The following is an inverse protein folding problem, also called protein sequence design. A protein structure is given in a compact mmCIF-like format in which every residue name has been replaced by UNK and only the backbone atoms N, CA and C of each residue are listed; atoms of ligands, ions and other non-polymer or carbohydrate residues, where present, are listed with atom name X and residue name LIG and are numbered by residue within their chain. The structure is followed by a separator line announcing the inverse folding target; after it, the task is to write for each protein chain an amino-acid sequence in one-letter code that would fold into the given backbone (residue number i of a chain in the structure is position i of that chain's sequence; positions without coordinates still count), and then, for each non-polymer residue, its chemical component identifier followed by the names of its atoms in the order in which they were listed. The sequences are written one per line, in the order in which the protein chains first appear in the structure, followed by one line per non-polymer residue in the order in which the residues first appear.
data_IF_692973859567
#
_entry.id   IF_692973859567
#
_cell.length_a   1.000
_cell.length_b   1.000
_cell.length_c   1.000
_cell.angle_alpha   90.00
_cell.angle_beta   90.00
_cell.angle_gamma   90.00
#
_symmetry.space_group_name_H-M   'P 1'
#
loop_
_entity.id
_entity.type
_entity.pdbx_description
1 polymer ?
#
# COMPACT_ATOMS: atom_id res chain seq x y z
N UNK A 1 2.63 49.21 5.53
CA UNK A 1 2.02 48.24 6.40
C UNK A 1 2.17 47.30 5.05
N UNK A 2 0.96 47.42 4.11
CA UNK A 2 0.87 46.25 2.59
C UNK A 2 1.90 45.68 1.97
N UNK A 3 2.97 46.87 1.68
CA UNK A 3 3.92 46.42 0.94
C UNK A 3 5.16 45.50 2.14
N UNK A 4 4.69 45.35 3.27
CA UNK A 4 6.33 44.99 4.18
C UNK A 4 4.87 43.55 4.01
N UNK A 5 4.07 43.03 4.36
CA UNK A 5 3.42 41.94 4.49
C UNK A 5 3.00 40.97 2.88
N UNK A 6 3.43 41.21 1.85
CA UNK A 6 3.59 41.38 0.41
C UNK A 6 5.12 40.74 0.31
N UNK A 7 6.01 41.11 0.90
CA UNK A 7 7.35 40.67 1.10
C UNK A 7 7.36 39.60 1.79
N UNK A 8 7.16 39.78 3.28
CA UNK A 8 7.08 37.95 4.08
C UNK A 8 6.37 37.00 3.44
N UNK A 9 5.28 37.69 2.83
CA UNK A 9 4.50 36.22 2.06
C UNK A 9 5.32 35.94 1.11
N UNK A 10 5.68 36.02 0.02
CA UNK A 10 6.45 36.13 -1.18
C UNK A 10 8.35 35.25 -0.25
N UNK A 11 8.89 35.57 0.95
CA UNK A 11 9.58 34.80 1.41
C UNK A 11 8.92 33.78 1.91
N UNK A 12 8.24 33.51 2.68
CA UNK A 12 7.67 32.46 3.41
C UNK A 12 7.58 31.45 1.82
N UNK A 13 6.82 31.55 1.04
CA UNK A 13 6.83 30.83 -0.35
C UNK A 13 7.95 29.79 -0.73
N UNK A 14 8.65 30.96 -0.68
CA UNK A 14 9.91 30.25 -1.18
C UNK A 14 10.63 29.70 -0.58
N UNK A 15 10.21 29.72 0.92
CA UNK A 15 10.88 28.75 2.01
C UNK A 15 10.03 27.31 1.78
N UNK A 16 9.04 27.64 1.61
CA UNK A 16 8.50 26.33 1.23
C UNK A 16 8.42 25.26 0.09
N UNK A 17 8.89 25.91 -1.16
CA UNK A 17 9.58 25.69 -2.71
C UNK A 17 10.64 25.15 -2.17
N UNK A 18 12.01 24.89 -1.11
CA UNK A 18 12.99 24.70 -1.27
C UNK A 18 13.12 23.66 -0.59
N UNK A 19 11.86 22.95 0.14
CA UNK A 19 12.04 21.80 0.82
C UNK A 19 11.57 20.78 0.02
N UNK A 20 11.09 21.30 -1.40
CA UNK A 20 11.22 20.30 -2.48
C UNK A 20 12.43 19.81 -3.34
N UNK A 21 13.68 20.56 -2.93
CA UNK A 21 14.87 19.77 -3.00
C UNK A 21 15.23 17.98 -2.83
N UNK A 22 14.37 17.14 -3.57
CA UNK A 22 14.74 15.90 -3.65
C UNK A 22 15.86 15.47 -2.49
N UNK A 23 15.30 14.72 -1.38
CA UNK A 23 16.07 13.62 -0.49
C UNK A 23 16.94 12.38 -1.71
N UNK A 24 17.80 13.11 -1.78
CA UNK A 24 19.00 12.17 -2.98
C UNK A 24 18.86 10.67 -1.67
N UNK A 25 18.18 9.93 -2.17
CA UNK A 25 18.26 8.87 -1.69
C UNK A 25 19.33 7.78 -2.00
N UNK A 26 19.69 7.73 -1.36
CA UNK A 26 20.93 6.42 -1.43
C UNK A 26 20.55 5.05 -1.80
N UNK A 27 20.62 5.34 -3.44
CA UNK A 27 20.32 3.98 -3.91
C UNK A 27 21.20 3.27 -4.03
N UNK A 28 21.40 2.58 -2.98
CA UNK A 28 21.77 1.00 -3.08
C UNK A 28 20.15 0.62 -3.24
N UNK A 29 20.02 0.15 -4.48
CA UNK A 29 19.01 -0.54 -4.77
C UNK A 29 18.15 -1.73 -3.67
N UNK A 30 16.89 -1.44 -3.23
CA UNK A 30 16.65 -2.27 -2.10
C UNK A 30 16.37 -3.40 -2.91
N UNK A 31 16.44 -4.48 -1.95
CA UNK A 31 16.29 -5.81 -2.16
C UNK A 31 14.39 -5.33 -2.68
N UNK A 32 13.98 -6.91 -3.61
CA UNK A 32 12.75 -6.65 -3.91
C UNK A 32 11.78 -7.13 -2.00
N UNK A 33 12.02 -8.01 -1.32
CA UNK A 33 11.62 -8.36 -0.18
C UNK A 33 12.07 -6.77 0.85
N UNK A 34 12.56 -5.63 0.76
CA UNK A 34 12.51 -4.85 1.68
C UNK A 34 11.75 -3.75 0.72
N UNK A 35 11.36 -3.92 -0.50
CA UNK A 35 10.54 -3.22 -1.26
C UNK A 35 8.86 -3.23 -0.65
N UNK A 36 8.80 -4.86 -0.99
CA UNK A 36 7.96 -5.15 -0.24
C UNK A 36 7.35 -5.31 1.06
N UNK A 37 8.38 -5.00 2.18
CA UNK A 37 8.25 -4.50 3.49
C UNK A 37 7.59 -3.54 3.36
N UNK A 38 8.27 -2.43 3.35
CA UNK A 38 8.16 -0.86 3.15
C UNK A 38 6.84 -0.74 2.50
N UNK A 39 6.41 -1.35 1.28
CA UNK A 39 4.81 -1.19 1.11
C UNK A 39 3.75 -1.82 1.50
N UNK A 40 4.13 -3.11 2.32
CA UNK A 40 3.23 -3.54 3.53
C UNK A 40 3.15 -2.37 4.89
N UNK A 41 4.51 -2.22 5.11
CA UNK A 41 4.16 -0.86 6.27
C UNK A 41 3.25 0.41 5.63
N UNK A 42 3.69 1.02 4.73
CA UNK A 42 2.79 2.24 4.27
C UNK A 42 1.21 1.80 3.83
N UNK A 43 0.57 0.62 3.60
CA UNK A 43 -0.67 -0.15 3.23
C UNK A 43 -0.90 -0.39 4.95
N UNK A 44 -0.59 -0.42 5.84
CA UNK A 44 -1.26 -0.66 6.92
C UNK A 44 -0.90 0.38 7.89
N UNK A 45 -0.20 1.83 7.48
CA UNK A 45 -0.50 2.84 8.10
C UNK A 45 -1.46 3.50 7.68
N UNK A 46 -1.50 3.66 6.28
CA UNK A 46 -2.60 4.18 5.39
C UNK A 46 -4.11 4.00 5.54
N UNK A 47 -4.06 2.27 6.05
CA UNK A 47 -5.55 1.88 6.35
C UNK A 47 -5.53 2.24 7.92
N UNK A 48 -4.46 2.54 8.97
CA UNK A 48 -4.86 2.88 10.03
C UNK A 48 -5.30 3.89 10.58
N UNK A 49 -4.43 5.26 9.51
CA UNK A 49 -4.76 6.29 9.35
C UNK A 49 -5.77 7.08 8.87
N UNK A 50 -6.97 6.13 8.11
CA UNK A 50 -7.50 6.10 7.55
C UNK A 50 -7.55 7.56 6.23
N UNK A 51 -5.77 7.10 5.40
CA UNK A 51 -5.64 8.03 4.02
C UNK A 51 -5.41 7.55 3.36
N UNK A 52 -6.66 7.69 2.23
CA UNK A 52 -7.04 7.15 1.36
C UNK A 52 -6.40 7.50 0.19
N UNK A 53 -5.33 8.73 -0.01
CA UNK A 53 -4.26 9.11 -1.21
C UNK A 53 -3.14 8.47 -1.05
N UNK A 54 -3.06 8.03 0.43
CA UNK A 54 -1.80 7.12 0.81
C UNK A 54 -1.75 5.96 0.18
N UNK A 55 -2.82 5.81 0.43
CA UNK A 55 -2.88 3.82 0.26
C UNK A 55 -3.28 3.44 -1.46
N UNK A 56 -3.98 4.69 -2.13
CA UNK A 56 -4.00 5.28 -3.43
C UNK A 56 -2.50 4.65 -4.67
N UNK A 57 -1.92 5.79 -3.86
CA UNK A 57 -0.27 5.87 -4.22
C UNK A 57 0.26 4.66 -3.99
N UNK A 58 -0.30 3.51 -3.32
CA UNK A 58 0.72 1.92 -3.47
C UNK A 58 0.17 1.23 -4.41
N UNK A 59 -1.01 2.07 -4.87
CA UNK A 59 -1.57 0.81 -6.19
C UNK A 59 -0.50 1.11 -7.75
N UNK A 60 -0.44 0.17 -8.54
CA UNK A 60 0.01 0.25 -9.95
C UNK A 60 -0.83 1.51 -10.85
N UNK A 61 0.07 2.58 -11.38
CA UNK A 61 -0.27 3.81 -12.26
C UNK A 61 -1.60 2.82 -12.78
N UNK A 62 -1.64 1.47 -13.62
CA UNK A 62 -2.88 1.01 -14.43
C UNK A 62 -4.26 1.66 -13.70
N UNK A 63 -4.03 0.86 -12.20
CA UNK A 63 -5.44 1.11 -11.15
C UNK A 63 -5.13 2.41 -10.51
N UNK A 64 -4.51 3.59 -10.66
CA UNK A 64 -5.05 4.83 -10.30
C UNK A 64 -5.62 5.68 -11.22
N UNK A 65 -5.55 5.51 -12.41
CA UNK A 65 -6.28 6.43 -13.01
C UNK A 65 -7.62 5.49 -13.73
N UNK A 66 -8.29 4.55 -12.79
CA UNK A 66 -9.78 4.26 -12.73
C UNK A 66 -10.38 4.55 -11.62
N UNK A 67 -11.37 4.83 -11.54
CA UNK A 67 -12.73 4.49 -10.32
C UNK A 67 -12.76 3.62 -9.86
N UNK A 68 -11.64 2.67 -9.54
CA UNK A 68 -11.48 1.45 -8.65
C UNK A 68 -10.90 1.57 -7.63
N UNK A 69 -10.68 3.18 -6.81
CA UNK A 69 -10.15 3.79 -5.99
C UNK A 69 -11.08 3.58 -4.60
N UNK A 70 -12.26 2.53 -4.81
CA UNK A 70 -13.12 2.34 -3.56
C UNK A 70 -12.31 1.51 -2.50
N UNK A 71 -11.28 2.42 -2.07
CA UNK A 71 -10.41 2.07 -0.79
C UNK A 71 -10.75 2.59 -0.02
N UNK A 72 -11.64 3.91 0.30
CA UNK A 72 -13.01 3.58 1.34
C UNK A 72 -14.03 3.10 1.68
N UNK A 73 -14.12 2.04 1.12
CA UNK A 73 -14.87 0.65 1.50
C UNK A 73 -14.04 -0.42 2.48
N UNK A 74 -12.77 -0.04 2.74
CA UNK A 74 -12.21 -0.85 3.17
C UNK A 74 -12.43 -0.26 4.80
N UNK A 75 -13.05 1.20 4.95
CA UNK A 75 -12.98 1.81 6.19
C UNK A 75 -14.09 1.54 6.82
N UNK A 76 -15.11 1.33 6.06
CA UNK A 76 -16.99 0.27 5.82
C UNK A 76 -16.62 -1.23 6.36
N UNK A 77 -15.83 -1.56 5.93
CA UNK A 77 -15.84 -3.27 5.86
C UNK A 77 -15.32 -3.37 7.26
N UNK A 78 -14.00 -2.79 7.65
CA UNK A 78 -12.93 -2.90 9.23
C UNK A 78 -14.23 -2.00 9.92
N UNK A 79 -14.73 -3.02 11.55
CA UNK A 79 -15.65 -2.08 11.92
C UNK A 79 -14.59 -1.66 13.22
N UNK A 80 -14.85 -0.29 12.97
CA UNK A 80 -13.90 0.43 13.78
C UNK A 80 -12.55 0.82 13.59
N UNK A 81 -11.76 1.33 14.28
CA UNK A 81 -10.35 1.44 14.24
C UNK A 81 -9.22 0.38 14.51
N UNK A 82 -8.30 0.85 13.46
CA UNK A 82 -7.33 -0.29 14.08
C UNK A 82 -6.41 -0.04 15.20
N UNK A 83 -6.34 -0.85 16.15
CA UNK A 83 -5.61 -0.72 17.73
C UNK A 83 -4.05 -1.38 17.54
N UNK A 84 -4.12 -2.51 17.10
CA UNK A 84 -3.21 -3.05 17.52
C UNK A 84 -2.86 -4.12 16.00
N UNK A 85 -1.61 -4.05 16.11
CA UNK A 85 -0.79 -5.49 14.99
C UNK A 85 -0.28 -6.71 16.10
N UNK A 86 -1.06 -7.76 15.35
CA UNK A 86 -0.74 -8.94 16.37
C UNK A 86 0.38 -9.86 16.01
N UNK A 87 0.63 -9.37 14.50
CA UNK A 87 1.97 -10.06 14.35
C UNK A 87 2.61 -9.04 12.84
N UNK A 88 3.65 -8.68 13.80
CA UNK A 88 4.39 -8.23 12.77
C UNK A 88 4.99 -8.48 11.49
N UNK A 89 4.71 -7.55 10.63
CA UNK A 89 4.36 -8.06 8.64
C UNK A 89 4.82 -9.50 8.64
N UNK A 90 3.97 -10.62 9.34
CA UNK A 90 4.63 -11.68 8.41
C UNK A 90 4.58 -11.55 6.75
N UNK A 91 5.54 -11.30 6.73
CA UNK A 91 6.49 -11.66 5.08
C UNK A 91 6.79 -13.24 5.60
N UNK A 92 5.58 -13.39 5.78
CA UNK A 92 5.86 -15.50 6.21
C UNK A 92 6.28 -16.34 5.21
N UNK A 93 7.09 -16.28 5.20
CA UNK A 93 7.94 -17.05 3.72
C UNK A 93 7.06 -17.09 2.72
N UNK A 94 5.96 -15.85 2.80
CA UNK A 94 5.32 -15.79 1.86
C UNK A 94 6.00 -14.32 0.96
N UNK A 95 6.44 -13.72 1.15
CA UNK A 95 7.12 -13.12 -0.27
C UNK A 95 8.00 -14.48 -1.25
N UNK A 96 6.93 -15.39 -1.63
CA UNK A 96 6.62 -16.23 -2.68
C UNK A 96 7.12 -14.97 -3.61
N UNK A 97 7.77 -14.47 -4.02
CA UNK A 97 8.16 -13.67 -5.24
C UNK A 97 7.71 -14.09 -6.50
N UNK A 98 6.03 -13.97 -5.89
CA UNK A 98 5.40 -14.60 -6.83
C UNK A 98 6.34 -14.99 -8.53
N UNK A 99 6.01 -15.63 -9.28
CA UNK A 99 7.02 -16.33 -10.85
C UNK A 99 7.02 -14.81 -11.49
N UNK A 100 8.41 -14.44 -11.54
CA UNK A 100 8.84 -13.70 -12.51
C UNK A 100 8.72 -14.16 -13.85
N UNK A 101 8.61 -13.51 -14.92
CA UNK A 101 8.88 -13.50 -16.66
C UNK A 101 10.43 -12.82 -16.49
N UNK A 102 10.75 -13.35 -17.45
CA UNK A 102 12.20 -12.53 -18.27
C UNK A 102 12.03 -12.47 -19.31
N UNK A 103 12.21 -11.44 -20.11
CA UNK A 103 11.89 -10.93 -21.64
C UNK A 103 13.19 -10.34 -21.80
N UNK A 104 14.62 -11.21 -21.70
CA UNK A 104 15.88 -10.50 -21.94
C UNK A 104 16.09 -9.60 -21.76
N UNK A 105 16.04 -8.30 -21.66
CA UNK A 105 16.56 -7.24 -20.74
C UNK A 105 15.41 -6.83 -19.93
N UNK A 106 14.33 -7.33 -20.10
CA UNK A 106 13.01 -7.32 -19.03
C UNK A 106 12.83 -8.16 -18.21
N UNK A 107 12.24 -7.63 -17.40
CA UNK A 107 11.63 -8.56 -15.87
C UNK A 107 10.84 -8.22 -15.54
N UNK A 108 9.86 -9.12 -15.03
CA UNK A 108 8.73 -9.09 -14.08
C UNK A 108 9.14 -9.85 -12.79
N UNK A 109 8.24 -9.43 -11.62
CA UNK A 109 8.48 -10.06 -10.17
C UNK A 109 7.69 -9.72 -9.34
N UNK A 110 6.56 -10.82 -9.14
CA UNK A 110 5.74 -10.37 -8.05
C UNK A 110 5.88 -10.25 -6.75
N UNK A 111 5.17 -10.00 -5.91
CA UNK A 111 5.39 -9.98 -4.34
C UNK A 111 3.66 -10.30 -3.74
N UNK A 112 3.20 -10.73 -2.79
CA UNK A 112 2.37 -11.16 -1.87
C UNK A 112 3.03 -10.57 -0.14
N UNK A 113 1.84 -10.22 0.30
CA UNK A 113 1.81 -9.91 2.46
C UNK A 113 0.80 -9.79 2.49
N UNK A 114 0.63 -10.57 3.83
CA UNK A 114 -0.30 -10.47 4.42
C UNK A 114 -0.05 -9.76 6.05
N UNK A 115 -1.34 -9.18 6.81
CA UNK A 115 -0.91 -8.06 7.61
C UNK A 115 -2.40 -8.58 8.77
N UNK A 116 -2.15 -9.08 9.87
CA UNK A 116 -3.05 -9.54 10.97
C UNK A 116 -3.42 -8.27 11.91
N UNK A 117 -4.17 -7.56 12.05
CA UNK A 117 -4.95 -6.68 12.33
C UNK A 117 -6.08 -6.73 13.41
N UNK A 118 -6.38 -6.17 14.58
CA UNK A 118 -7.72 -6.02 15.38
C UNK A 118 -8.08 -3.99 15.31
N UNK A 119 -9.32 -4.38 15.82
CA UNK A 119 -9.96 -3.29 16.07
C UNK A 119 -9.99 -3.12 17.16
N UNK A 120 -10.74 -1.63 17.35
CA UNK A 120 -11.22 -1.92 18.55
C UNK A 120 -12.42 -1.94 19.22
N UNK A 121 -12.82 -2.85 18.71
CA UNK A 121 -13.79 -3.94 18.87
C UNK A 121 -13.80 -5.09 18.90
N UNK A 122 -12.16 -5.12 18.98
CA UNK A 122 -11.76 -6.66 18.99
C UNK A 122 -12.46 -8.04 17.99
N UNK A 123 -12.04 -7.43 16.77
CA UNK A 123 -12.53 -8.43 15.41
C UNK A 123 -10.87 -8.27 14.63
N UNK A 124 -10.72 -9.15 14.50
CA UNK A 124 -9.71 -9.70 14.07
C UNK A 124 -9.65 -9.90 12.28
N UNK A 125 -8.97 -9.15 11.42
CA UNK A 125 -8.79 -9.01 10.01
C UNK A 125 -7.27 -9.27 9.78
N UNK A 126 -7.35 -10.01 8.38
CA UNK A 126 -6.06 -10.29 7.49
C UNK A 126 -6.36 -9.33 6.22
N UNK A 127 -5.16 -8.32 6.18
CA UNK A 127 -5.12 -7.38 4.80
C UNK A 127 -4.01 -8.46 3.78
N UNK A 128 -4.76 -8.77 3.00
CA UNK A 128 -3.80 -9.46 2.08
C UNK A 128 -3.32 -8.04 0.92
N UNK A 129 -2.11 -8.03 0.63
CA UNK A 129 -1.58 -7.31 -0.71
C UNK A 129 -0.90 -8.04 -1.34
N UNK A 130 -1.41 -7.93 -2.95
CA UNK A 130 -0.22 -8.66 -3.66
C UNK A 130 0.02 -7.77 -5.41
N UNK A 131 1.12 -7.76 -5.86
CA UNK A 131 1.05 -7.12 -7.21
C UNK A 131 2.83 -7.40 -7.47
N UNK A 132 3.21 -6.40 -8.61
CA UNK A 132 4.97 -6.79 -8.67
C UNK A 132 5.40 -5.47 -8.24
N UNK A 133 6.51 -5.92 -7.57
CA UNK A 133 7.76 -5.17 -7.01
C UNK A 133 8.95 -4.40 -8.04
N UNK A 134 8.66 -5.47 -9.65
CA UNK A 134 9.42 -5.00 -10.38
C UNK A 134 8.63 -5.65 -11.34
N UNK A 135 8.57 -4.33 -12.26
CA UNK A 135 7.94 -4.82 -14.21
C UNK A 135 8.23 -3.37 -14.96
N UNK A 136 9.56 -4.31 -15.26
CA UNK A 136 10.24 -3.56 -16.70
C UNK A 136 9.40 -3.93 -17.65
N UNK A 137 8.40 -5.22 -18.35
CA UNK A 137 8.07 -5.42 -19.09
C UNK A 137 6.74 -4.64 -19.35
N UNK A 138 5.72 -4.42 -18.50
CA UNK A 138 4.91 -3.36 -18.60
C UNK A 138 5.02 -2.66 -17.06
N UNK A 139 5.51 -1.62 -16.97
CA UNK A 139 5.86 -0.73 -15.63
C UNK A 139 4.84 0.30 -14.88
N UNK A 140 3.74 0.49 -15.77
CA UNK A 140 2.53 0.51 -15.24
C UNK A 140 1.47 -0.44 -14.23
N UNK A 141 2.28 -1.65 -13.99
CA UNK A 141 1.61 -2.91 -13.55
C UNK A 141 2.54 -3.32 -11.94
N UNK A 142 3.84 -2.31 -12.44
CA UNK A 142 4.51 -2.27 -10.71
C UNK A 142 3.82 -1.54 -9.80
N UNK A 143 3.87 -2.04 -8.60
CA UNK A 143 2.85 -1.55 -7.47
C UNK A 143 1.94 -2.64 -6.85
N UNK A 144 1.19 -2.08 -5.93
CA UNK A 144 0.51 -2.88 -5.67
C UNK A 144 -1.29 -3.19 -6.48
N UNK A 145 -1.48 -4.22 -6.53
CA UNK A 145 -2.47 -4.27 -7.89
C UNK A 145 -3.71 -4.69 -7.25
N UNK A 146 -4.26 -5.81 -6.21
CA UNK A 146 -5.11 -6.07 -4.81
C UNK A 146 -4.83 -6.03 -3.59
N UNK A 147 -5.57 -5.53 -3.07
CA UNK A 147 -6.17 -5.59 -1.83
C UNK A 147 -7.05 -6.44 -1.49
N UNK A 148 -7.06 -7.63 -0.46
CA UNK A 148 -7.42 -8.79 -0.05
C UNK A 148 -8.38 -8.73 1.64
N UNK A 149 -9.22 -8.32 2.12
CA UNK A 149 -9.83 -8.13 3.42
C UNK A 149 -10.48 -9.23 3.74
N UNK A 150 -9.82 -10.12 5.03
CA UNK A 150 -10.84 -11.39 5.59
C UNK A 150 -11.21 -10.64 6.69
N UNK A 151 -12.05 -10.96 7.16
CA UNK A 151 -12.63 -11.16 8.86
C UNK A 151 -12.70 -12.13 9.38
N UNK A 152 -12.13 -12.62 10.38
CA UNK A 152 -11.86 -13.65 11.25
C UNK A 152 -13.55 -14.23 12.33
N UNK A 153 -13.89 -15.40 11.83
CA UNK A 153 -15.12 -15.98 12.00
C UNK A 153 -15.13 -15.82 13.59
N UNK A 154 -16.11 -15.78 14.36
CA UNK A 154 -16.57 -15.58 15.89
C UNK A 154 -15.75 -16.65 16.76
N UNK A 155 -15.35 -18.13 15.84
CA UNK A 155 -15.21 -19.36 16.35
C UNK A 155 -13.33 -19.36 16.29
N UNK A 156 -12.47 -18.34 15.71
CA UNK A 156 -11.27 -17.97 15.72
C UNK A 156 -11.30 -18.56 13.93
N UNK A 157 -11.81 -19.31 12.91
CA UNK A 157 -11.20 -19.53 12.09
C UNK A 157 -11.23 -18.64 10.98
N UNK A 158 -10.16 -18.92 10.16
CA UNK A 158 -10.37 -17.90 8.90
C UNK A 158 -11.54 -18.96 7.37
N UNK A 159 -11.85 -17.35 7.19
CA UNK A 159 -12.61 -18.17 5.57
C UNK A 159 -12.03 -17.61 4.50
N UNK A 160 -11.33 -18.26 3.52
CA UNK A 160 -10.76 -17.51 2.64
C UNK A 160 -11.88 -17.52 0.78
N UNK A 161 -12.55 -18.34 1.22
CA UNK A 161 -13.11 -18.56 -0.09
C UNK A 161 -15.01 -17.48 -0.11
N UNK A 162 -14.91 -16.99 0.83
CA UNK A 162 -16.18 -16.29 1.16
C UNK A 162 -16.19 -15.17 1.96
N UNK A 163 -16.65 -14.03 2.14
CA UNK A 163 -16.45 -12.84 2.57
C UNK A 163 -16.09 -11.70 3.04
N UNK A 164 -15.03 -12.12 2.04
CA UNK A 164 -14.00 -10.39 1.81
C UNK A 164 -14.54 -9.80 1.26
N UNK A 165 -13.53 -8.76 1.35
CA UNK A 165 -13.50 -7.60 0.77
C UNK A 165 -12.30 -7.07 -0.47
N UNK A 166 -12.69 -7.35 -1.71
CA UNK A 166 -11.19 -6.67 -2.35
C UNK A 166 -11.50 -5.94 -3.68
N UNK A 167 -10.15 -5.49 -3.48
CA UNK A 167 -9.85 -3.71 -4.12
C UNK A 167 -9.21 -3.81 -5.17
N UNK A 168 -9.14 -3.66 -6.35
CA UNK A 168 -8.55 -4.31 -7.75
C UNK A 168 -8.63 -5.62 -8.00
N UNK A 169 -7.70 -5.58 -9.15
CA UNK A 169 -7.51 -6.84 -9.78
C UNK A 169 -6.09 -7.29 -10.24
N UNK A 170 -5.69 -8.26 -9.84
CA UNK A 170 -4.73 -9.06 -10.41
C UNK A 170 -4.65 -9.04 -11.76
N UNK A 171 -4.05 -9.05 -12.60
CA UNK A 171 -3.30 -9.59 -14.24
C UNK A 171 -3.78 -10.46 -14.50
N UNK A 172 -5.13 -10.83 -15.12
CA UNK A 172 -5.55 -12.42 -15.55
C UNK A 172 -4.96 -12.83 -16.37
#
# INVERSE_FOLDING_TARGET
MKKILIITLMVICMIFNITACGVKSNNTSKSPLRQTKDMAENVYDAIKNHDSEKLKEQFCERLQLGKETAVDKIYEYIDGEIETLETDFETDNYADTGGGENRGDKLSKGFSFGIYVVSDKGTRYEIVGKGDVINTIEPKNQGLQTIIIYRQNEDGTWNYSKGYLQIGSELN
#
